data_IF_941419322737
#
_entry.id   IF_941419322737
#
_cell.length_a   1.000
_cell.length_b   1.000
_cell.length_c   1.000
_cell.angle_alpha   90.00
_cell.angle_beta   90.00
_cell.angle_gamma   90.00
#
_symmetry.space_group_name_H-M   'P 1'
#
loop_
_entity.id
_entity.type
_entity.pdbx_description
1 polymer ?
#
# COMPACT_ATOMS: atom_id res chain seq x y z
N UNK A 1 -17.72 21.71 -4.38
CA UNK A 1 -19.12 21.20 -3.76
C UNK A 1 -18.81 20.38 -1.81
N UNK A 2 -20.04 20.52 -1.23
CA UNK A 2 -19.76 19.47 0.01
C UNK A 2 -20.77 18.66 0.39
N UNK A 3 -20.09 17.69 0.08
CA UNK A 3 -20.93 15.74 -0.01
C UNK A 3 -20.72 15.62 0.93
N UNK A 4 -21.74 14.67 1.81
CA UNK A 4 -21.69 14.49 2.81
C UNK A 4 -22.25 12.35 2.62
N UNK A 5 -21.10 11.92 3.78
CA UNK A 5 -21.43 10.53 3.88
C UNK A 5 -20.80 9.83 5.09
N UNK A 6 -20.81 8.60 5.19
CA UNK A 6 -20.85 7.92 6.35
C UNK A 6 -19.07 7.40 6.07
N UNK A 7 -19.20 6.58 7.52
CA UNK A 7 -17.91 5.06 7.56
C UNK A 7 -18.56 4.50 8.42
N UNK A 8 -19.16 3.25 8.13
CA UNK A 8 -19.29 1.75 9.06
C UNK A 8 -18.59 0.76 9.16
N UNK A 9 -18.71 0.04 9.78
CA UNK A 9 -18.10 -1.58 10.14
C UNK A 9 -19.31 -2.54 10.23
N UNK A 10 -18.97 -3.41 11.26
CA UNK A 10 -19.37 -4.65 12.03
C UNK A 10 -20.50 -3.98 12.80
N UNK A 11 -19.96 -2.78 14.03
CA UNK A 11 -20.81 -1.96 14.64
C UNK A 11 -21.75 -1.50 14.31
N UNK A 12 -21.96 -1.08 13.23
CA UNK A 12 -23.35 -0.64 12.36
C UNK A 12 -24.17 -1.64 12.32
N UNK A 13 -23.98 -2.84 12.49
CA UNK A 13 -24.98 -4.12 11.68
C UNK A 13 -24.84 -3.88 10.09
N UNK A 14 -26.22 -4.45 9.94
CA UNK A 14 -26.45 -4.26 8.77
C UNK A 14 -27.32 -3.17 7.83
N UNK A 15 -27.12 -2.00 7.43
CA UNK A 15 -27.94 -0.86 7.23
C UNK A 15 -28.51 -1.13 5.68
N UNK A 16 -29.60 -0.77 5.94
CA UNK A 16 -30.50 -0.16 5.08
C UNK A 16 -29.86 0.88 4.05
N UNK A 17 -28.94 0.97 3.06
CA UNK A 17 -28.85 1.78 2.38
C UNK A 17 -29.38 2.43 1.26
N UNK A 18 -30.72 1.87 0.82
CA UNK A 18 -31.59 2.82 0.20
C UNK A 18 -32.82 3.83 0.92
N UNK A 19 -32.71 3.60 2.32
CA UNK A 19 -32.91 4.52 3.56
C UNK A 19 -31.97 5.31 3.47
N UNK A 20 -30.27 4.35 3.94
CA UNK A 20 -29.57 5.76 4.08
C UNK A 20 -29.22 7.08 3.04
N UNK A 21 -29.35 6.53 1.69
CA UNK A 21 -29.72 7.06 0.15
C UNK A 21 -30.58 8.25 0.38
N UNK A 22 -31.72 7.91 0.64
CA UNK A 22 -32.78 8.78 0.43
C UNK A 22 -32.87 10.33 2.02
N UNK A 23 -31.88 9.63 3.03
CA UNK A 23 -31.97 10.27 3.91
C UNK A 23 -30.25 11.18 4.05
N UNK A 24 -29.96 11.11 2.79
CA UNK A 24 -28.55 12.42 1.99
C UNK A 24 -27.49 11.80 1.94
N UNK A 25 -27.57 10.23 2.51
CA UNK A 25 -26.11 9.92 2.22
C UNK A 25 -25.39 9.54 0.72
N UNK A 26 -24.35 10.31 0.77
CA UNK A 26 -24.12 10.27 -0.34
C UNK A 26 -22.97 9.24 -1.10
N UNK A 27 -21.94 8.73 0.08
CA UNK A 27 -20.94 7.96 -0.26
C UNK A 27 -20.71 7.33 0.99
N UNK A 28 -19.89 6.05 1.47
CA UNK A 28 -19.73 5.64 2.33
C UNK A 28 -18.42 4.85 2.38
N UNK A 29 -17.51 5.47 3.59
CA UNK A 29 -16.20 4.22 3.95
C UNK A 29 -16.10 3.17 4.47
N UNK A 30 -16.12 1.69 3.59
CA UNK A 30 -16.38 0.85 4.99
C UNK A 30 -15.67 0.37 5.81
N UNK A 31 -15.28 -0.93 6.64
CA UNK A 31 -14.40 -1.03 7.19
C UNK A 31 -14.10 -2.27 6.33
N UNK A 32 -13.22 -2.77 5.19
CA UNK A 32 -12.58 -3.87 4.28
C UNK A 32 -12.27 -4.89 5.55
N UNK A 33 -11.25 -4.48 7.25
CA UNK A 33 -11.27 -5.54 8.13
C UNK A 33 -10.17 -4.62 8.68
N UNK A 34 -10.02 -5.19 10.18
CA UNK A 34 -9.00 -4.83 10.79
C UNK A 34 -7.35 -6.00 10.59
N UNK A 35 -6.62 -5.24 11.12
CA UNK A 35 -5.10 -6.17 11.37
C UNK A 35 -4.86 -6.56 12.64
N UNK A 36 -5.85 -6.08 13.38
CA UNK A 36 -5.99 -7.23 14.89
C UNK A 36 -5.71 -8.64 14.70
N UNK A 37 -5.11 -9.15 15.74
CA UNK A 37 -4.74 -10.69 15.55
C UNK A 37 -4.53 -11.64 14.42
N UNK A 38 -3.26 -10.67 13.46
CA UNK A 38 -2.62 -11.21 12.28
C UNK A 38 -3.74 -10.65 10.74
N UNK A 39 -4.75 -10.39 11.12
CA UNK A 39 -5.44 -9.44 10.17
C UNK A 39 -6.65 -10.23 9.35
N UNK A 40 -8.08 -9.58 9.60
CA UNK A 40 -8.79 -10.13 8.99
C UNK A 40 -10.02 -9.61 8.53
N UNK A 41 -11.11 -9.84 7.47
CA UNK A 41 -12.36 -8.92 7.00
C UNK A 41 -13.46 -8.46 7.61
N UNK A 42 -14.09 -7.71 7.91
CA UNK A 42 -15.22 -7.29 8.49
C UNK A 42 -16.19 -8.15 8.01
N UNK A 43 -16.86 -8.71 9.04
CA UNK A 43 -17.78 -9.86 8.80
C UNK A 43 -19.55 -8.89 7.70
N UNK A 44 -19.10 -7.27 7.56
CA UNK A 44 -20.02 -6.70 7.07
C UNK A 44 -19.79 -6.04 5.87
N UNK A 45 -18.33 -6.23 5.74
CA UNK A 45 -18.01 -5.74 4.21
C UNK A 45 -18.71 -5.67 3.02
N UNK A 46 -18.85 -7.26 2.76
CA UNK A 46 -19.64 -7.54 1.75
C UNK A 46 -20.13 -6.88 1.43
N UNK A 47 -21.36 -7.37 2.45
CA UNK A 47 -23.05 -6.92 2.12
C UNK A 47 -22.88 -5.40 2.11
N UNK A 48 -22.02 -4.48 2.81
CA UNK A 48 -22.20 -2.76 2.72
C UNK A 48 -21.51 -2.90 1.32
N UNK A 49 -20.53 -3.66 0.72
CA UNK A 49 -19.93 -3.03 -0.67
C UNK A 49 -21.22 -3.29 -1.66
N UNK A 50 -22.13 -4.56 -1.64
CA UNK A 50 -22.67 -4.54 -2.78
C UNK A 50 -24.12 -3.79 -2.21
N UNK A 51 -24.57 -3.54 -1.14
CA UNK A 51 -25.83 -2.56 -0.91
C UNK A 51 -25.71 -2.02 -1.16
N UNK A 52 -24.31 -1.28 -0.82
CA UNK A 52 -24.21 0.36 -1.31
C UNK A 52 -23.66 0.76 -2.77
N UNK A 53 -23.49 0.08 -3.64
CA UNK A 53 -23.34 0.03 -5.33
C UNK A 53 -24.53 -0.59 -5.83
N UNK A 54 -25.25 -1.41 -5.15
CA UNK A 54 -26.96 -1.09 -5.42
C UNK A 54 -27.78 0.37 -5.48
N UNK A 55 -27.60 1.04 -4.37
CA UNK A 55 -28.00 1.87 -4.00
C UNK A 55 -27.69 3.18 -4.35
N UNK A 56 -26.54 2.87 -5.49
CA UNK A 56 -25.62 4.04 -5.84
C UNK A 56 -25.00 5.01 -4.75
N UNK A 57 -24.48 4.07 -4.05
CA UNK A 57 -23.21 5.01 -2.89
C UNK A 57 -22.20 4.70 -3.25
N UNK A 58 -21.53 6.18 -3.47
CA UNK A 58 -19.90 5.85 -3.90
C UNK A 58 -19.38 4.96 -2.84
N UNK A 59 -18.36 4.07 -3.29
CA UNK A 59 -17.62 3.16 -2.00
C UNK A 59 -16.61 3.55 -2.01
N UNK A 60 -15.65 3.94 -0.88
CA UNK A 60 -14.41 3.36 -0.42
C UNK A 60 -14.39 2.52 0.60
N UNK A 61 -12.95 2.48 1.10
CA UNK A 61 -12.68 1.44 2.01
C UNK A 61 -11.97 1.43 3.17
N UNK A 62 -11.22 1.26 4.47
CA UNK A 62 -10.63 1.74 5.34
C UNK A 62 -9.99 0.07 5.91
N UNK A 63 -9.28 0.05 6.51
CA UNK A 63 -8.19 -1.16 6.99
C UNK A 63 -8.08 -0.56 8.56
N UNK A 64 -8.54 -1.06 9.75
CA UNK A 64 -7.94 -0.04 11.44
C UNK A 64 -6.79 -1.24 11.40
N UNK A 65 -5.88 -0.50 11.04
CA UNK A 65 -4.49 -1.62 11.67
C UNK A 65 -3.81 -1.27 12.88
N UNK A 66 -3.47 -2.49 12.87
CA UNK A 66 -2.76 -2.62 14.64
C UNK A 66 -1.57 -3.12 14.16
N UNK A 67 -0.93 -2.64 13.07
CA UNK A 67 0.73 -2.39 12.53
C UNK A 67 1.42 -3.90 11.78
N UNK A 68 0.40 -4.64 11.66
CA UNK A 68 0.38 -6.02 11.25
C UNK A 68 0.33 -5.95 9.51
N UNK A 69 1.50 -4.79 9.70
CA UNK A 69 1.24 -4.40 7.63
C UNK A 69 1.31 -5.37 6.39
N UNK A 70 2.19 -6.42 7.06
CA UNK A 70 2.06 -7.68 5.77
C UNK A 70 0.93 -8.00 5.36
N UNK A 71 0.29 -8.99 6.60
CA UNK A 71 -1.26 -9.36 6.41
C UNK A 71 -2.70 -8.60 6.13
N UNK A 72 -1.75 -7.28 6.67
CA UNK A 72 -3.01 -5.79 6.20
C UNK A 72 -2.90 -5.90 4.62
N UNK A 73 -2.23 -5.82 4.23
CA UNK A 73 -1.77 -5.55 2.79
C UNK A 73 -2.44 -6.80 1.60
N UNK A 74 -1.74 -8.02 2.41
CA UNK A 74 -2.32 -9.36 1.69
C UNK A 74 -4.27 -8.92 1.60
N UNK A 75 -4.49 -9.08 3.38
CA UNK A 75 -5.94 -9.23 3.26
C UNK A 75 -6.72 -8.31 2.16
N UNK A 76 -6.13 -6.57 2.48
CA UNK A 76 -6.46 -5.42 1.50
C UNK A 76 -6.65 -6.07 0.13
N UNK A 77 -5.40 -6.70 -0.39
CA UNK A 77 -5.29 -6.89 -2.04
C UNK A 77 -6.33 -8.24 -2.19
N UNK A 78 -6.57 -9.11 -1.73
CA UNK A 78 -7.18 -10.08 -1.88
C UNK A 78 -9.19 -10.04 -1.19
N UNK A 79 -9.12 -9.06 -0.56
CA UNK A 79 -10.88 -8.18 -0.54
C UNK A 79 -10.76 -7.51 -1.51
N UNK A 80 -10.34 -6.87 -2.07
CA UNK A 80 -10.50 -5.72 -3.07
C UNK A 80 -10.50 -6.32 -4.74
N UNK A 81 -10.40 -7.79 -4.73
CA UNK A 81 -10.08 -8.21 -6.14
C UNK A 81 -11.08 -8.08 -6.74
N UNK A 82 -11.31 -7.92 -7.96
CA UNK A 82 -12.61 -7.40 -8.59
C UNK A 82 -13.46 -6.30 -8.44
N UNK A 83 -12.91 -5.49 -6.83
CA UNK A 83 -13.48 -4.62 -6.44
C UNK A 83 -13.97 -3.44 -7.31
N UNK A 84 -14.80 -2.59 -7.81
CA UNK A 84 -14.60 -1.02 -8.19
C UNK A 84 -15.05 -0.07 -7.20
N UNK A 85 -13.71 0.80 -6.65
CA UNK A 85 -14.22 2.10 -5.57
C UNK A 85 -14.06 3.13 -5.97
N UNK A 86 -15.49 3.98 -5.56
CA UNK A 86 -15.47 5.70 -6.12
C UNK A 86 -14.36 6.36 -5.50
N UNK A 87 -13.76 6.07 -4.11
CA UNK A 87 -13.43 6.68 -2.83
C UNK A 87 -12.03 5.93 -2.31
N UNK A 88 -11.34 6.54 -1.67
CA UNK A 88 -9.86 6.15 -1.62
C UNK A 88 -10.00 4.64 -0.89
N UNK A 89 -9.05 4.20 -0.89
CA UNK A 89 -8.34 2.56 0.69
C UNK A 89 -7.69 3.49 1.62
N UNK A 90 -8.11 3.92 2.40
CA UNK A 90 -7.64 4.77 3.70
C UNK A 90 -6.71 3.35 4.54
N UNK A 91 -5.57 3.47 5.00
CA UNK A 91 -4.59 3.68 5.95
C UNK A 91 -5.50 4.23 7.40
N UNK A 92 -5.92 3.52 8.71
CA UNK A 92 -6.59 3.74 9.54
C UNK A 92 -5.71 3.44 10.38
N UNK A 93 -4.49 4.44 11.06
CA UNK A 93 -3.97 4.20 12.21
C UNK A 93 -3.73 5.70 13.03
N UNK A 94 -5.09 5.01 14.59
CA UNK A 94 -4.30 5.93 15.60
C UNK A 94 -3.88 5.40 16.73
N UNK A 95 -4.48 6.04 18.48
CA UNK A 95 -4.15 5.53 19.60
C UNK A 95 -4.44 3.78 19.65
N UNK A 96 -4.93 3.38 19.25
CA UNK A 96 -5.80 1.84 19.20
C UNK A 96 -4.81 0.93 18.65
N UNK A 97 -4.26 1.31 17.15
CA UNK A 97 -3.04 1.06 16.18
C UNK A 97 -1.94 0.61 17.63
N UNK A 98 -1.51 0.97 18.41
CA UNK A 98 -0.09 1.17 18.78
C UNK A 98 -0.43 -0.12 20.11
N UNK A 99 -2.02 -1.00 20.30
CA UNK A 99 -1.92 -1.75 21.34
C UNK A 99 -1.15 -1.93 22.79
N UNK A 100 -1.03 -0.12 23.28
CA UNK A 100 -0.08 -0.17 24.36
C UNK A 100 1.41 -0.59 24.29
N UNK A 101 2.17 -0.94 22.83
CA UNK A 101 3.34 -1.08 22.56
C UNK A 101 3.30 0.87 22.50
N UNK A 102 5.40 1.09 22.58
CA UNK A 102 5.66 1.93 22.33
C UNK A 102 6.39 1.95 21.03
N UNK A 103 5.60 2.96 20.28
CA UNK A 103 6.01 3.17 18.85
C UNK A 103 7.29 4.53 18.74
N UNK A 104 8.40 4.51 17.85
CA UNK A 104 8.40 6.19 17.47
C UNK A 104 7.68 6.63 16.61
N UNK A 105 7.48 7.96 16.12
CA UNK A 105 6.86 8.59 14.73
C UNK A 105 7.50 8.08 13.47
N UNK A 106 8.64 7.51 13.26
CA UNK A 106 9.72 7.36 12.01
C UNK A 106 8.96 5.85 11.97
N UNK A 107 8.95 4.84 13.06
CA UNK A 107 8.22 3.38 12.81
C UNK A 107 6.68 3.85 11.78
N UNK A 108 6.44 4.65 13.05
CA UNK A 108 4.40 4.74 12.55
C UNK A 108 4.31 5.35 10.65
N UNK A 109 5.40 6.40 10.82
CA UNK A 109 5.55 6.61 9.46
C UNK A 109 5.53 5.78 8.62
N UNK A 110 6.84 4.78 8.77
CA UNK A 110 7.36 3.60 7.76
C UNK A 110 6.43 3.07 7.44
N UNK A 111 5.35 2.39 8.35
CA UNK A 111 4.51 1.21 8.80
C UNK A 111 3.35 2.11 7.53
N UNK A 112 2.56 3.13 7.37
CA UNK A 112 2.13 4.26 7.11
C UNK A 112 2.29 4.21 5.84
N UNK A 113 3.70 4.97 5.04
CA UNK A 113 4.11 4.71 3.94
C UNK A 113 4.04 3.05 2.93
N UNK A 114 4.65 2.44 3.81
CA UNK A 114 5.00 0.87 3.36
C UNK A 114 3.37 0.46 3.02
N UNK A 115 2.52 0.48 3.96
CA UNK A 115 0.53 0.27 3.37
C UNK A 115 0.22 1.04 2.58
N UNK A 116 0.37 2.51 2.22
CA UNK A 116 0.21 3.06 0.91
C UNK A 116 0.71 2.79 0.02
N UNK A 117 1.88 2.76 -0.07
CA UNK A 117 2.88 2.59 -1.23
C UNK A 117 2.89 1.40 -1.88
N UNK A 118 2.53 0.32 -1.05
CA UNK A 118 2.05 -1.43 -1.63
C UNK A 118 0.74 -1.00 -2.49
N UNK A 119 0.00 -0.91 -1.59
CA UNK A 119 -1.87 -0.95 -1.90
C UNK A 119 -1.44 0.55 -3.13
N UNK A 120 -1.11 1.35 -3.41
CA UNK A 120 -0.81 2.02 -5.16
C UNK A 120 -0.18 1.07 -5.84
N UNK A 121 0.90 0.50 -6.16
CA UNK A 121 1.56 -0.32 -6.56
C UNK A 121 0.35 -1.47 -7.76
N UNK A 122 -0.37 -1.53 -6.81
CA UNK A 122 -1.31 -2.88 -6.86
C UNK A 122 -2.81 -1.68 -7.53
N UNK A 123 -2.57 -0.60 -7.74
CA UNK A 123 -3.68 0.18 -8.52
C UNK A 123 -4.87 0.62 -7.87
N UNK A 124 -4.64 1.27 -6.75
CA UNK A 124 -5.42 1.79 -5.56
C UNK A 124 -5.16 3.22 -5.47
N UNK A 125 -5.89 3.78 -5.27
CA UNK A 125 -5.62 5.86 -4.93
C UNK A 125 -5.82 5.23 -3.40
N UNK A 126 -5.43 5.77 -2.52
CA UNK A 126 -4.47 5.66 -1.53
C UNK A 126 -4.69 6.69 -0.36
N UNK A 127 -5.25 7.10 0.78
CA UNK A 127 -5.10 7.83 2.30
C UNK A 127 -5.05 7.37 3.32
N UNK A 128 -4.10 8.21 4.20
CA UNK A 128 -4.44 7.83 5.44
C UNK A 128 -5.54 8.29 6.36
N UNK A 129 -6.37 7.73 7.26
CA UNK A 129 -7.32 7.88 8.24
C UNK A 129 -6.32 8.28 9.40
N UNK A 130 -6.65 9.57 10.29
CA UNK A 130 -6.24 9.52 11.81
C UNK A 130 -7.21 10.41 12.69
N UNK A 131 -6.92 10.67 13.80
CA UNK A 131 -7.24 11.77 14.72
C UNK A 131 -6.78 12.87 14.63
N UNK A 132 -6.89 14.29 14.36
CA UNK A 132 -5.95 15.42 14.28
C UNK A 132 -5.27 15.21 15.45
N UNK A 133 -4.90 14.84 16.63
CA UNK A 133 -3.66 14.96 17.39
C UNK A 133 -2.95 13.91 16.95
N UNK A 134 -3.00 12.72 16.52
CA UNK A 134 -2.33 11.58 15.72
C UNK A 134 -1.46 12.56 14.81
N UNK A 135 -2.34 12.67 13.87
CA UNK A 135 -1.49 13.71 12.43
C UNK A 135 -0.81 14.60 13.06
N UNK A 136 -0.95 15.05 13.99
CA UNK A 136 -0.15 16.20 14.15
C UNK A 136 1.03 16.13 15.19
N UNK A 137 1.16 15.02 15.93
CA UNK A 137 2.18 14.06 16.75
C UNK A 137 2.96 13.42 16.92
N UNK A 138 2.21 12.29 15.95
CA UNK A 138 3.03 10.62 15.67
C UNK A 138 3.36 10.49 14.25
N UNK A 139 3.09 11.27 13.20
CA UNK A 139 3.27 10.76 11.54
C UNK A 139 4.09 12.35 11.50
N UNK A 140 5.45 12.26 10.67
CA UNK A 140 6.34 12.84 9.67
C UNK A 140 5.72 13.06 8.49
N UNK A 141 4.58 14.60 8.40
CA UNK A 141 3.84 15.48 7.96
C UNK A 141 5.16 14.78 6.10
N UNK A 142 5.78 15.81 6.20
CA UNK A 142 7.10 15.69 4.83
C UNK A 142 6.98 14.28 4.26
N UNK A 143 6.54 13.00 4.42
CA UNK A 143 6.66 12.27 4.40
C UNK A 143 5.58 11.24 3.53
N UNK A 144 4.27 12.04 4.56
CA UNK A 144 3.02 11.48 4.07
C UNK A 144 2.25 12.62 3.32
N UNK A 145 2.66 13.48 3.21
CA UNK A 145 1.81 14.51 2.56
C UNK A 145 1.02 14.26 0.90
N UNK A 146 2.28 13.50 0.51
CA UNK A 146 1.74 12.83 -1.48
C UNK A 146 0.44 11.99 -1.16
N UNK A 147 0.41 11.32 0.38
CA UNK A 147 -1.15 10.87 0.26
C UNK A 147 -2.25 11.76 0.62
N UNK A 148 -3.74 11.17 0.40
CA UNK A 148 -4.45 11.99 0.64
C UNK A 148 -4.93 11.74 2.35
N UNK A 149 -5.62 12.84 3.20
CA UNK A 149 -5.86 13.04 4.43
C UNK A 149 -7.16 12.91 4.76
N UNK A 150 -7.80 11.48 5.40
CA UNK A 150 -9.26 11.68 6.16
C UNK A 150 -8.94 12.22 7.68
N UNK A 151 -9.26 13.38 7.99
CA UNK A 151 -8.95 13.83 9.13
C UNK A 151 -10.52 13.46 10.38
N UNK A 152 -9.81 12.94 11.30
CA UNK A 152 -10.85 12.71 12.15
C UNK A 152 -10.79 14.40 13.46
N UNK A 153 -12.40 14.79 13.57
CA UNK A 153 -11.85 15.68 14.36
C UNK A 153 -13.46 16.68 14.51
N UNK A 154 -14.09 16.24 15.84
CA UNK A 154 -15.41 15.81 16.24
C UNK A 154 -15.98 17.53 16.41
N UNK A 155 -15.82 18.74 15.26
CA UNK A 155 -15.86 19.74 15.36
C UNK A 155 -16.45 20.17 13.68
N UNK A 156 -17.13 21.24 13.28
CA UNK A 156 -17.62 22.11 12.13
C UNK A 156 -16.23 22.41 11.21
N UNK A 157 -15.14 23.26 12.47
CA UNK A 157 -14.19 23.27 11.71
C UNK A 157 -12.68 22.82 12.39
N UNK A 158 -11.87 22.28 11.19
CA UNK A 158 -10.77 21.71 11.51
C UNK A 158 -9.70 23.00 11.71
N UNK A 159 -8.68 22.54 13.03
CA UNK A 159 -7.70 23.73 12.77
C UNK A 159 -6.32 23.36 12.67
N UNK A 160 -6.59 22.30 11.52
CA UNK A 160 -5.38 21.46 11.28
C UNK A 160 -4.17 22.02 9.73
N UNK A 161 -2.97 22.19 9.85
CA UNK A 161 -2.53 23.14 9.12
C UNK A 161 -2.16 21.92 7.14
N UNK A 162 -2.38 21.09 7.58
CA UNK A 162 -1.94 20.35 6.30
C UNK A 162 -3.53 19.93 5.67
N UNK A 163 -3.25 19.63 4.32
CA UNK A 163 -3.89 19.28 3.38
C UNK A 163 -5.14 18.45 3.81
N UNK A 164 -6.26 18.14 3.55
CA UNK A 164 -7.22 17.19 3.68
C UNK A 164 -8.47 16.74 2.62
N UNK A 165 -8.77 15.47 1.98
CA UNK A 165 -9.78 15.69 1.00
C UNK A 165 -11.32 15.44 2.11
N UNK A 166 -11.11 14.99 3.16
CA UNK A 166 -12.63 14.29 3.78
C UNK A 166 -11.81 14.94 5.35
N UNK A 167 -13.27 14.87 5.93
CA UNK A 167 -13.30 15.34 7.49
C UNK A 167 -14.65 14.63 8.16
N UNK A 168 -14.02 13.39 8.98
CA UNK A 168 -15.01 13.34 10.06
C UNK A 168 -15.38 14.00 11.28
N UNK A 169 -16.55 14.53 11.05
CA UNK A 169 -16.89 15.87 11.60
C UNK A 169 -17.42 15.63 12.91
N UNK A 170 -18.58 14.19 13.11
CA UNK A 170 -18.94 13.67 14.54
C UNK A 170 -19.10 12.04 14.25
N UNK A 171 -18.89 11.17 15.39
CA UNK A 171 -19.23 10.15 15.26
C UNK A 171 -20.86 9.80 16.05
N UNK A 172 -21.43 11.00 15.97
CA UNK A 172 -22.84 10.91 16.43
C UNK A 172 -23.91 11.02 15.76
N UNK A 173 -23.55 10.95 14.08
CA UNK A 173 -24.49 11.73 12.91
C UNK A 173 -25.65 10.31 13.39
N UNK A 174 -27.07 10.76 12.71
CA UNK A 174 -28.12 9.85 12.96
C UNK A 174 -28.63 9.98 11.55
N UNK A 175 -28.70 8.51 10.64
CA UNK A 175 -28.73 8.53 9.58
C UNK A 175 -30.24 7.25 9.10
N UNK A 176 -31.33 7.59 8.76
CA UNK A 176 -32.30 6.55 8.24
C UNK A 176 -31.86 5.80 7.89
N UNK A 177 -32.33 4.71 8.32
CA UNK A 177 -31.47 3.01 7.75
C UNK A 177 -30.11 2.29 7.98
N UNK A 178 -29.51 3.31 8.65
CA UNK A 178 -28.21 3.09 9.55
C UNK A 178 -28.16 3.14 10.97
N UNK A 179 -28.40 1.76 11.26
CA UNK A 179 -27.94 1.79 13.19
C UNK A 179 -26.61 2.56 13.84
N UNK A 180 -26.94 3.00 15.14
CA UNK A 180 -25.86 3.62 15.97
C UNK A 180 -25.17 2.52 16.41
N UNK A 181 -23.93 2.73 16.69
CA UNK A 181 -22.82 1.94 17.40
C UNK A 181 -23.76 2.33 18.81
N UNK A 182 -22.68 1.62 19.63
CA UNK A 182 -22.39 1.64 21.28
C UNK A 182 -22.29 3.49 21.90
N UNK A 183 -21.97 4.17 20.94
CA UNK A 183 -20.89 5.63 20.94
C UNK A 183 -22.77 6.50 20.63
N UNK A 184 -23.42 5.85 20.49
CA UNK A 184 -24.59 6.65 20.03
C UNK A 184 -24.86 7.63 18.76
N UNK A 185 -24.16 7.23 17.77
CA UNK A 185 -24.40 7.61 16.32
C UNK A 185 -23.54 6.71 15.32
N UNK A 186 -23.36 7.37 14.04
CA UNK A 186 -22.39 7.19 12.81
C UNK A 186 -21.62 7.80 12.47
N UNK A 187 -20.66 7.66 12.27
CA UNK A 187 -19.31 8.24 12.09
C UNK A 187 -20.02 8.78 10.67
N UNK A 188 -19.46 10.54 10.17
CA UNK A 188 -20.31 10.96 9.55
C UNK A 188 -19.40 12.24 9.21
N UNK A 189 -19.14 12.37 7.98
CA UNK A 189 -18.18 12.69 6.92
C UNK A 189 -18.74 13.67 5.63
N UNK A 190 -17.58 15.23 5.90
CA UNK A 190 -17.59 15.91 4.66
C UNK A 190 -16.59 15.58 4.10
N UNK A 191 -16.78 15.09 2.72
CA UNK A 191 -15.93 15.07 1.28
C UNK A 191 -15.85 16.78 0.55
N UNK A 192 -14.44 17.13 0.38
CA UNK A 192 -14.58 17.94 -0.44
C UNK A 192 -13.97 17.83 -1.28
N UNK A 193 -13.67 16.51 -1.95
CA UNK A 193 -12.43 16.25 -3.20
C UNK A 193 -13.59 15.03 -3.79
N UNK A 194 -13.65 15.67 -5.16
CA UNK A 194 -14.66 14.43 -6.47
C UNK A 194 -13.70 13.44 -6.37
N UNK A 195 -13.64 12.56 -5.86
CA UNK A 195 -13.01 11.13 -5.51
C UNK A 195 -13.35 10.60 -6.91
N UNK A 196 -14.60 10.11 -7.04
CA UNK A 196 -15.25 9.62 -8.09
C UNK A 196 -14.87 10.35 -9.41
N UNK A 197 -14.89 11.39 -10.00
CA UNK A 197 -14.19 12.10 -10.86
C UNK A 197 -12.54 11.54 -11.06
N UNK A 198 -11.63 11.70 -10.13
CA UNK A 198 -10.36 11.23 -9.73
C UNK A 198 -10.17 10.20 -10.25
N UNK A 199 -10.65 8.68 -9.52
CA UNK A 199 -10.72 7.64 -9.77
C UNK A 199 -10.69 7.24 -11.18
N UNK A 200 -12.15 7.60 -12.25
CA UNK A 200 -11.99 7.43 -13.26
C UNK A 200 -11.13 8.08 -13.71
N UNK A 201 -10.59 9.47 -13.80
CA UNK A 201 -9.46 10.06 -14.27
C UNK A 201 -8.01 9.28 -14.67
N UNK A 202 -7.86 8.95 -13.25
CA UNK A 202 -6.99 8.14 -13.05
C UNK A 202 -6.78 6.79 -13.69
N UNK A 203 -8.00 6.21 -14.30
CA UNK A 203 -7.74 4.61 -13.86
C UNK A 203 -7.40 4.17 -12.71
N UNK A 204 -7.91 4.37 -11.56
CA UNK A 204 -7.39 3.74 -10.79
C UNK A 204 -8.16 2.79 -9.97
N UNK A 205 -8.33 2.02 -9.07
CA UNK A 205 -9.71 1.80 -8.18
C UNK A 205 -10.68 0.88 -8.50
N UNK A 206 -9.92 0.05 -9.70
CA UNK A 206 -11.10 -0.90 -10.72
C UNK A 206 -11.50 -0.24 -11.83
N UNK A 207 -11.24 1.34 -12.09
CA UNK A 207 -11.48 1.53 -13.07
C UNK A 207 -10.68 1.77 -14.07
N UNK A 208 -9.69 0.66 -14.24
CA UNK A 208 -8.66 0.83 -15.12
C UNK A 208 -9.24 -0.44 -16.20
N UNK A 209 -9.35 -0.17 -17.04
CA UNK A 209 -9.95 -1.40 -18.40
C UNK A 209 -8.74 -2.56 -17.93
N UNK A 210 -9.60 -3.43 -18.38
CA UNK A 210 -8.35 -4.89 -18.61
C UNK A 210 -7.74 -4.09 -20.02
N UNK A 211 -6.92 -4.55 -20.06
CA UNK A 211 -5.65 -4.34 -20.82
C UNK A 211 -6.00 -6.14 -21.51
N UNK A 212 -6.29 -5.78 -23.19
CA UNK A 212 -6.74 -7.07 -23.55
C UNK A 212 -5.39 -8.16 -23.10
N UNK A 213 -6.32 -9.70 -22.43
CA UNK A 213 -6.02 -10.71 -22.55
C UNK A 213 -3.91 -11.42 -23.51
N UNK A 214 -3.49 -10.78 -23.17
CA UNK A 214 -2.27 -10.99 -24.01
C UNK A 214 -2.01 -12.75 -23.57
N UNK A 215 -2.63 -13.48 -24.52
CA UNK A 215 -2.96 -15.07 -24.28
C UNK A 215 -1.63 -15.74 -23.68
N UNK A 216 -1.17 -15.97 -22.37
CA UNK A 216 -0.08 -16.85 -22.25
C UNK A 216 0.77 -17.19 -22.70
N UNK A 217 2.12 -17.14 -22.81
CA UNK A 217 3.02 -17.82 -23.74
C UNK A 217 2.75 -19.46 -23.35
N UNK A 218 2.83 -19.86 -24.49
CA UNK A 218 2.75 -21.70 -24.27
C UNK A 218 3.77 -21.91 -23.55
N UNK A 219 3.84 -22.95 -22.68
CA UNK A 219 4.91 -23.55 -22.14
C UNK A 219 6.41 -23.76 -22.70
N UNK A 220 6.35 -23.80 -23.84
CA UNK A 220 6.81 -23.63 -24.81
C UNK A 220 8.00 -22.31 -25.12
N UNK A 221 6.80 -21.25 -25.47
CA UNK A 221 7.36 -20.30 -25.76
C UNK A 221 7.88 -19.85 -24.76
N UNK A 222 7.67 -20.15 -23.58
CA UNK A 222 8.01 -19.21 -21.76
C UNK A 222 9.73 -20.23 -21.90
N UNK A 223 9.33 -21.23 -22.13
CA UNK A 223 11.00 -21.82 -21.84
C UNK A 223 12.02 -21.34 -22.74
N UNK A 224 11.53 -21.02 -24.13
CA UNK A 224 12.92 -20.41 -25.39
C UNK A 224 12.24 -18.79 -24.73
N UNK A 225 11.57 -18.32 -24.26
CA UNK A 225 11.98 -17.11 -23.51
C UNK A 225 12.94 -16.86 -22.32
N UNK A 226 12.79 -17.98 -21.25
CA UNK A 226 13.73 -17.95 -20.53
C UNK A 226 14.97 -17.92 -20.69
N UNK A 227 15.20 -19.29 -22.15
CA UNK A 227 16.75 -19.58 -22.09
C UNK A 227 17.28 -18.17 -23.10
N UNK A 228 16.30 -17.02 -23.56
CA UNK A 228 16.76 -16.43 -24.00
C UNK A 228 16.89 -15.17 -23.20
N UNK A 229 16.32 -14.77 -22.00
CA UNK A 229 16.40 -14.17 -20.63
C UNK A 229 18.17 -14.25 -20.03
N UNK A 230 19.14 -13.76 -20.07
CA UNK A 230 20.78 -13.75 -19.71
C UNK A 230 19.97 -12.65 -17.83
N UNK A 231 19.69 -13.69 -17.44
CA UNK A 231 19.29 -13.73 -16.11
C UNK A 231 20.42 -12.23 -15.41
N UNK A 232 20.22 -10.89 -15.37
CA UNK A 232 21.35 -10.28 -14.76
C UNK A 232 20.00 -9.72 -13.47
N UNK A 233 21.22 -9.96 -12.38
CA UNK A 233 20.88 -10.16 -10.53
C UNK A 233 21.23 -9.30 -10.23
N UNK A 234 21.03 -8.47 -9.29
CA UNK A 234 21.72 -7.21 -8.59
C UNK A 234 21.13 -7.29 -7.63
N UNK A 235 22.14 -7.88 -6.96
CA UNK A 235 21.95 -8.09 -5.30
C UNK A 235 22.12 -6.70 -4.43
N UNK A 236 21.78 -6.99 -3.29
CA UNK A 236 22.18 -4.96 -2.43
C UNK A 236 21.79 -5.49 -0.99
N UNK A 237 22.55 -4.69 0.03
CA UNK A 237 22.16 -4.46 1.05
C UNK A 237 21.41 -3.65 1.03
N UNK A 238 19.98 -3.65 2.40
CA UNK A 238 18.75 -2.66 2.02
C UNK A 238 18.95 -1.24 2.42
N UNK A 239 20.46 -0.75 2.76
CA UNK A 239 20.87 0.81 3.25
C UNK A 239 21.43 1.29 1.46
N UNK A 240 21.24 0.62 0.52
CA UNK A 240 21.56 0.61 -0.91
C UNK A 240 20.67 0.30 -2.04
N UNK A 241 19.10 0.01 -1.55
CA UNK A 241 18.31 -0.30 -2.32
C UNK A 241 17.84 0.82 -3.68
N UNK A 242 17.90 2.01 -3.09
CA UNK A 242 17.63 3.18 -4.70
C UNK A 242 18.77 3.12 -5.22
N UNK A 243 19.99 2.42 -4.71
CA UNK A 243 21.44 2.51 -5.96
C UNK A 243 21.29 1.06 -6.63
N UNK A 244 20.64 -0.16 -6.74
CA UNK A 244 20.12 -1.06 -6.82
C UNK A 244 19.07 -0.96 -7.98
N UNK A 245 17.79 -0.09 -7.62
CA UNK A 245 16.89 -0.11 -8.65
C UNK A 245 16.96 0.71 -9.87
N UNK A 246 18.84 1.08 -9.66
CA UNK A 246 19.38 2.22 -10.97
C UNK A 246 19.98 0.92 -11.84
N UNK A 247 20.62 0.41 -11.00
CA UNK A 247 21.33 -0.71 -11.92
C UNK A 247 20.74 -1.47 -12.54
N UNK A 248 19.44 -1.92 -11.83
CA UNK A 248 18.38 -3.38 -12.32
C UNK A 248 17.32 -2.69 -13.53
N UNK A 249 16.73 -1.08 -13.74
CA UNK A 249 16.65 -0.80 -14.47
C UNK A 249 17.39 -0.61 -15.81
N UNK A 250 18.58 -0.10 -15.75
CA UNK A 250 19.47 -0.41 -17.64
C UNK A 250 19.91 -1.48 -17.41
N UNK A 251 19.82 -2.47 -16.38
CA UNK A 251 20.56 -3.79 -16.93
C UNK A 251 19.40 -5.07 -17.36
N UNK A 252 17.85 -4.09 -16.75
CA UNK A 252 16.75 -4.89 -17.13
C UNK A 252 17.04 -6.29 -15.87
N UNK A 253 17.27 -6.30 -14.43
CA UNK A 253 18.33 -7.20 -13.48
C UNK A 253 17.07 -7.27 -12.75
N UNK A 254 16.93 -8.65 -12.17
CA UNK A 254 16.12 -8.48 -11.19
C UNK A 254 16.75 -8.53 -9.38
N UNK A 255 16.01 -7.64 -8.57
CA UNK A 255 16.59 -7.15 -7.03
C UNK A 255 15.85 -8.11 -6.55
N UNK A 256 17.25 -8.53 -5.48
CA UNK A 256 17.27 -9.41 -4.51
C UNK A 256 18.02 -8.94 -3.46
N UNK A 257 17.69 -8.63 -2.07
CA UNK A 257 17.71 -8.31 -0.69
C UNK A 257 19.30 -9.19 -0.24
N UNK A 258 20.07 -8.66 -0.08
CA UNK A 258 21.51 -10.23 0.53
C UNK A 258 20.96 -10.37 1.80
N UNK A 259 19.69 -10.12 2.47
CA UNK A 259 19.20 -10.99 3.17
C UNK A 259 18.63 -11.95 3.04
N UNK A 260 18.08 -12.22 2.06
CA UNK A 260 17.33 -13.87 1.58
C UNK A 260 18.72 -14.76 1.30
N UNK A 261 20.08 -14.26 1.46
CA UNK A 261 20.68 -15.55 1.42
C UNK A 261 21.56 -16.27 0.36
N UNK A 262 21.01 -15.70 -0.71
CA UNK A 262 20.70 -16.79 -1.92
C UNK A 262 22.23 -17.28 -2.35
N UNK A 263 22.65 -18.78 -2.50
CA UNK A 263 23.68 -19.20 -3.09
C UNK A 263 23.40 -19.54 -4.37
N UNK A 264 23.73 -17.91 -5.14
CA UNK A 264 23.61 -17.99 -6.87
C UNK A 264 24.57 -19.21 -7.54
N UNK A 265 25.98 -19.30 -6.35
CA UNK A 265 26.57 -20.36 -7.26
C UNK A 265 26.24 -21.55 -7.26
N UNK A 266 25.35 -21.83 -7.26
CA UNK A 266 24.34 -23.60 -7.54
C UNK A 266 23.40 -23.15 -8.50
N UNK A 267 23.34 -21.39 -8.59
CA UNK A 267 21.83 -21.16 -9.22
C UNK A 267 22.50 -20.87 -10.85
N UNK A 268 23.66 -19.84 -10.76
CA UNK A 268 23.95 -19.59 -12.01
C UNK A 268 24.37 -20.08 -12.99
N UNK A 269 24.00 -19.61 -14.11
CA UNK A 269 24.42 -20.57 -15.85
C UNK A 269 25.33 -19.88 -16.12
N UNK A 270 26.06 -20.04 -17.12
CA UNK A 270 27.30 -19.80 -17.84
C UNK A 270 26.95 -18.27 -18.33
N UNK A 271 25.70 -18.34 -18.81
CA UNK A 271 25.58 -16.61 -19.33
C UNK A 271 24.74 -15.82 -18.06
N UNK A 272 24.76 -16.04 -17.43
CA UNK A 272 24.22 -15.12 -15.96
C UNK A 272 24.89 -14.07 -15.74
N UNK A 273 24.04 -13.31 -15.09
CA UNK A 273 25.18 -11.87 -14.78
C UNK A 273 25.07 -11.39 -13.27
N UNK A 274 25.73 -11.39 -12.26
CA UNK A 274 25.48 -11.09 -10.21
C UNK A 274 25.91 -9.70 -10.20
N UNK A 275 25.28 -9.14 -10.50
CA UNK A 275 26.01 -7.39 -9.83
C UNK A 275 25.94 -7.42 -8.33
N UNK A 276 26.86 -7.44 -7.59
CA UNK A 276 26.81 -6.71 -5.82
C UNK A 276 26.76 -5.48 -6.11
N UNK A 277 26.20 -5.04 -4.71
CA UNK A 277 26.20 -3.55 -4.46
C UNK A 277 26.46 -3.88 -2.84
N UNK A 278 27.45 -2.58 -2.79
CA UNK A 278 27.45 -3.00 -1.27
C UNK A 278 29.74 -2.75 -0.93
N UNK A 279 29.96 -3.02 0.40
CA UNK A 279 31.59 -3.39 0.37
C UNK A 279 32.51 -4.22 0.39
N UNK A 280 31.61 -5.41 0.73
CA UNK A 280 32.23 -6.37 0.69
C UNK A 280 31.72 -7.83 0.39
N UNK A 281 32.07 -8.55 0.04
CA UNK A 281 31.61 -10.43 -0.22
C UNK A 281 32.05 -11.74 0.22
N UNK A 282 31.25 -12.29 0.25
CA UNK A 282 31.83 -13.76 1.17
C UNK A 282 31.08 -14.93 0.68
N UNK A 283 31.74 -16.20 1.10
CA UNK A 283 31.14 -17.33 0.58
C UNK A 283 29.83 -17.15 1.84
N UNK A 284 28.90 -17.57 1.39
CA UNK A 284 27.14 -17.58 2.29
C UNK A 284 27.63 -18.90 2.97
N UNK A 285 27.86 -18.70 4.41
CA UNK A 285 27.95 -19.81 5.48
C UNK A 285 27.10 -19.74 6.60
N UNK A 286 26.12 -20.19 6.73
CA UNK A 286 25.78 -20.02 8.36
C UNK A 286 24.38 -18.51 8.09
N UNK A 287 24.41 -18.06 9.26
CA UNK A 287 23.53 -17.07 9.27
C UNK A 287 23.62 -15.33 8.56
N UNK A 288 25.27 -15.71 8.41
CA UNK A 288 26.28 -13.92 7.80
C UNK A 288 24.98 -14.27 6.34
N UNK A 289 24.18 -12.81 6.85
CA UNK A 289 23.62 -12.12 5.54
C UNK A 289 24.95 -10.88 4.81
N UNK A 290 24.70 -11.33 3.54
CA UNK A 290 25.80 -10.48 2.68
C UNK A 290 26.18 -10.99 1.29
N UNK A 291 26.59 -10.05 0.44
CA UNK A 291 26.73 -9.60 -1.04
C UNK A 291 27.53 -11.06 -1.22
N UNK A 292 26.95 -11.63 -2.33
CA UNK A 292 27.65 -13.17 -2.48
C UNK A 292 28.84 -12.99 -3.16
N UNK A 293 29.91 -14.09 -2.79
CA UNK A 293 31.22 -14.05 -3.69
C UNK A 293 30.84 -13.96 -5.29
N UNK A 294 29.80 -14.87 -5.53
CA UNK A 294 29.43 -14.98 -6.94
C UNK A 294 29.22 -14.10 -7.96
N UNK A 295 29.83 -12.77 -7.54
CA UNK A 295 29.15 -11.44 -8.47
C UNK A 295 30.17 -11.64 -9.65
N UNK A 296 30.26 -11.73 -10.84
CA UNK A 296 30.59 -10.85 -11.82
C UNK A 296 30.58 -10.16 -11.61
N UNK A 297 30.18 -8.92 -11.36
CA UNK A 297 30.42 -7.31 -11.05
C UNK A 297 30.77 -7.12 -9.33
N UNK A 298 31.26 -6.48 -8.21
CA UNK A 298 30.81 -6.03 -7.12
C UNK A 298 31.11 -4.34 -7.04
N UNK A 299 30.08 -3.62 -6.61
CA UNK A 299 30.04 -2.12 -7.00
C UNK A 299 29.62 -1.45 -5.74
N UNK A 300 31.10 -0.57 -4.93
CA UNK A 300 30.52 0.18 -3.97
C UNK A 300 29.39 0.95 -4.13
N UNK A 301 28.85 1.78 -3.22
CA UNK A 301 27.59 2.46 -3.12
C UNK A 301 27.76 3.95 -3.66
N UNK A 302 28.97 4.18 -3.50
CA UNK A 302 29.53 5.62 -4.16
C UNK A 302 29.60 5.10 -5.60
N UNK A 303 30.11 4.21 -6.09
CA UNK A 303 30.71 4.67 -7.61
C UNK A 303 29.60 4.15 -8.62
N UNK A 304 28.12 3.65 -8.37
CA UNK A 304 27.14 3.36 -9.58
C UNK A 304 27.12 4.16 -10.26
N UNK A 305 27.14 5.81 -10.29
CA UNK A 305 27.31 6.36 -11.36
C UNK A 305 28.18 6.30 -12.30
N UNK A 306 29.30 5.62 -11.94
CA UNK A 306 30.92 5.14 -12.56
C UNK A 306 30.53 3.80 -13.16
N UNK A 307 29.75 2.97 -12.80
CA UNK A 307 29.43 1.15 -12.90
C UNK A 307 28.55 1.77 -14.27
N UNK A 308 27.36 2.41 -14.16
CA UNK A 308 26.77 2.99 -15.10
C UNK A 308 27.17 3.23 -16.22
N UNK A 309 28.21 4.25 -16.55
CA UNK A 309 29.27 4.68 -17.51
C UNK A 309 30.09 3.89 -18.25
N UNK A 310 30.61 2.83 -17.40
CA UNK A 310 31.60 1.80 -17.80
C UNK A 310 31.87 0.98 -16.50
N UNK A 311 31.06 -0.24 -17.19
CA UNK A 311 30.73 -1.62 -15.74
C UNK A 311 32.14 -2.37 -16.16
N UNK A 312 32.99 -1.88 -17.19
CA UNK A 312 33.74 -3.21 -17.60
C UNK A 312 35.43 -2.75 -16.19
N UNK A 313 35.58 -1.55 -15.22
CA UNK A 313 36.21 -1.31 -14.72
C UNK A 313 35.87 -1.85 -13.34
N UNK A 314 34.96 -2.90 -13.39
CA UNK A 314 34.00 -3.02 -12.07
C UNK A 314 34.09 -4.94 -12.06
N UNK A 315 34.73 -4.79 -13.36
CA UNK A 315 34.16 -6.92 -13.87
C UNK A 315 35.70 -7.49 -12.55
N UNK A 316 34.85 -8.45 -11.98
CA UNK A 316 35.82 -9.36 -11.26
C UNK A 316 36.55 -10.33 -12.03
N UNK A 317 38.23 -10.08 -11.70
CA UNK A 317 38.61 -10.95 -12.66
C UNK A 317 38.04 -12.57 -11.54
N UNK A 318 38.29 -13.35 -12.12
CA UNK A 318 38.27 -14.72 -11.62
C UNK A 318 39.46 -15.45 -11.07
#
# INVERSE_FOLDING_TARGET
MKIVGVDVSKYNGYPDWEKAKQSGVQFAILRLGSGYNGGYVDKTFEYNYRECKKAGIGVGVYVASYLNISSEIDMTLKALKGKQLEYPVYFDIEDFSLGGRSYTNTQLTNYAVRYCSEVERAGYYVGIYSNKAFLDSRLYWERIKKYDIWIAHWNKGVNYAGKYGMHQYTNKGQWRGIPSTGEGGVDTNWCFVDYPGLMKKLELNGYKKPKEEVKGLTKMEEEKLLDEIKQTVVTYEDRDYDKAVKIAKQHRAVLVPAELNMDFGKMKRSKDTIIGIGDKTGKIEGENFGITGYCDYLVSADKVDEFLKDRSKFLRRK
#
